data_IF_570223678047
#
_entry.id   IF_570223678047
#
_cell.length_a   1.000
_cell.length_b   1.000
_cell.length_c   1.000
_cell.angle_alpha   90.00
_cell.angle_beta   90.00
_cell.angle_gamma   90.00
#
_symmetry.space_group_name_H-M   'P 1'
#
loop_
_entity.id
_entity.type
_entity.pdbx_description
1 polymer ?
#
# COMPACT_ATOMS: atom_id res chain seq x y z
N UNK A 1 30.82 -18.16 -24.04
CA UNK A 1 29.27 -18.31 -23.79
C UNK A 1 28.88 -18.70 -22.74
N UNK A 2 28.17 -17.79 -21.97
CA UNK A 2 27.78 -17.67 -20.70
C UNK A 2 28.02 -17.61 -19.46
N UNK A 3 28.25 -16.28 -18.88
CA UNK A 3 28.30 -16.11 -17.45
C UNK A 3 27.68 -14.14 -17.31
N UNK A 4 27.15 -13.53 -18.14
CA UNK A 4 27.05 -12.16 -17.86
C UNK A 4 25.26 -12.26 -17.67
N UNK A 5 24.51 -13.14 -17.73
CA UNK A 5 22.88 -12.49 -17.32
C UNK A 5 22.32 -12.79 -16.20
N UNK A 6 23.11 -14.15 -15.44
CA UNK A 6 22.85 -14.29 -13.63
C UNK A 6 22.83 -13.01 -12.87
N UNK A 7 24.26 -12.44 -12.89
CA UNK A 7 24.45 -11.39 -11.56
C UNK A 7 23.66 -9.83 -12.08
N UNK A 8 23.06 -9.66 -13.65
CA UNK A 8 22.35 -8.84 -13.86
C UNK A 8 20.68 -8.81 -13.25
N UNK A 9 20.40 -10.19 -12.86
CA UNK A 9 18.81 -10.58 -12.39
C UNK A 9 19.02 -10.50 -10.46
N UNK A 10 20.40 -10.20 -9.97
CA UNK A 10 20.02 -10.48 -8.50
C UNK A 10 18.80 -9.57 -8.05
N UNK A 11 18.32 -10.37 -6.91
CA UNK A 11 17.58 -9.38 -5.95
C UNK A 11 17.91 -8.21 -5.48
N UNK A 12 17.18 -7.37 -5.33
CA UNK A 12 18.11 -5.89 -4.67
C UNK A 12 17.56 -6.66 -3.16
N UNK A 13 18.75 -6.34 -2.29
CA UNK A 13 18.78 -6.64 -1.14
C UNK A 13 17.87 -6.02 -0.16
N UNK A 14 16.79 -4.85 -0.07
CA UNK A 14 16.17 -3.89 0.25
C UNK A 14 14.96 -4.43 0.00
N UNK A 15 14.12 -5.33 -0.88
CA UNK A 15 12.91 -5.36 -1.77
C UNK A 15 12.54 -6.73 -1.74
N UNK A 16 13.84 -7.44 -2.25
CA UNK A 16 14.10 -8.74 -2.29
C UNK A 16 13.43 -8.66 -4.16
N UNK A 17 12.72 -7.91 -4.73
CA UNK A 17 12.65 -7.69 -5.98
C UNK A 17 13.94 -7.72 -6.89
N UNK A 18 13.82 -8.78 -8.14
CA UNK A 18 14.95 -9.06 -9.01
C UNK A 18 14.31 -7.85 -10.31
N UNK A 19 15.37 -7.06 -11.21
CA UNK A 19 15.01 -6.67 -12.05
C UNK A 19 14.20 -6.94 -12.88
N UNK A 20 14.18 -7.91 -13.03
CA UNK A 20 13.15 -8.70 -14.06
C UNK A 20 11.62 -8.38 -13.60
N UNK A 21 11.41 -8.71 -12.24
CA UNK A 21 10.12 -8.78 -11.55
C UNK A 21 9.52 -7.30 -11.64
N UNK A 22 10.61 -6.02 -11.48
CA UNK A 22 10.27 -4.89 -11.55
C UNK A 22 10.13 -4.49 -12.98
N UNK A 23 10.16 -4.90 -13.96
CA UNK A 23 9.94 -4.85 -15.17
C UNK A 23 8.49 -5.56 -15.82
N UNK A 24 8.12 -6.61 -14.89
CA UNK A 24 6.87 -7.51 -15.07
C UNK A 24 5.91 -6.83 -14.13
N UNK A 25 5.99 -6.47 -12.72
CA UNK A 25 5.05 -5.02 -12.50
C UNK A 25 5.22 -4.13 -12.72
N UNK A 26 6.41 -3.04 -13.45
CA UNK A 26 5.60 -1.67 -14.04
C UNK A 26 4.98 -2.06 -15.58
N UNK A 27 5.46 -2.76 -15.93
CA UNK A 27 4.54 -3.63 -17.80
C UNK A 27 3.01 -3.77 -17.28
N UNK A 28 2.98 -4.61 -16.24
CA UNK A 28 1.86 -5.54 -16.11
C UNK A 28 0.73 -4.13 -15.44
N UNK A 29 1.59 -3.28 -14.67
CA UNK A 29 0.62 -1.71 -14.03
C UNK A 29 0.51 -0.45 -15.72
N UNK A 30 1.49 -0.45 -16.22
CA UNK A 30 0.99 0.39 -17.31
C UNK A 30 -0.06 -0.14 -18.34
N UNK A 31 -0.29 -1.44 -18.80
CA UNK A 31 -1.46 -2.21 -19.37
C UNK A 31 -3.00 -2.27 -18.69
N UNK A 32 -2.73 -2.27 -17.37
CA UNK A 32 -3.99 -2.07 -16.01
C UNK A 32 -4.42 -0.76 -16.06
N UNK A 33 -3.36 0.57 -15.68
CA UNK A 33 -3.91 1.71 -15.60
C UNK A 33 -4.32 2.28 -16.36
N UNK A 34 -5.05 2.05 -17.91
CA UNK A 34 -5.27 3.02 -19.22
C UNK A 34 -6.25 3.77 -18.48
N UNK A 35 -6.78 3.70 -17.78
CA UNK A 35 -8.04 5.00 -16.51
C UNK A 35 -8.04 4.82 -15.46
N UNK A 36 -7.38 6.30 -15.04
CA UNK A 36 -7.00 6.63 -13.69
C UNK A 36 -8.46 6.82 -12.49
N UNK A 37 -9.49 6.57 -13.53
CA UNK A 37 -10.72 7.46 -12.41
C UNK A 37 -11.24 5.75 -12.24
N UNK A 38 -10.99 4.84 -12.78
CA UNK A 38 -12.18 3.38 -12.83
C UNK A 38 -11.60 2.41 -11.88
N UNK A 39 -10.06 2.14 -12.02
CA UNK A 39 -9.12 1.10 -11.36
C UNK A 39 -9.13 1.42 -9.69
N UNK A 40 -9.34 2.48 -9.61
CA UNK A 40 -9.53 2.32 -8.06
C UNK A 40 -10.86 1.88 -7.40
N UNK A 41 -12.24 2.55 -7.94
CA UNK A 41 -13.34 1.66 -7.50
C UNK A 41 -13.32 0.24 -8.30
N UNK A 42 -12.80 -0.06 -8.80
CA UNK A 42 -12.56 -1.21 -9.56
C UNK A 42 -12.10 -2.35 -8.45
N UNK A 43 -10.93 -2.04 -7.78
CA UNK A 43 -10.40 -2.65 -6.54
C UNK A 43 -11.23 -2.63 -5.34
N UNK A 44 -11.75 -1.84 -4.96
CA UNK A 44 -12.47 -1.52 -3.80
C UNK A 44 -13.99 -2.21 -3.66
N UNK A 45 -14.72 -2.58 -5.15
CA UNK A 45 -15.71 -3.26 -5.40
C UNK A 45 -15.45 -4.49 -5.49
N UNK A 46 -13.90 -5.00 -5.83
CA UNK A 46 -13.83 -6.57 -6.23
C UNK A 46 -13.44 -7.03 -4.59
N UNK A 47 -12.91 -6.38 -3.79
CA UNK A 47 -12.16 -6.33 -2.38
C UNK A 47 -13.81 -6.64 -1.50
N UNK A 48 -15.18 -5.55 -1.69
CA UNK A 48 -16.26 -5.72 -0.67
C UNK A 48 -16.79 -6.50 -1.21
N UNK A 49 -16.81 -7.15 -2.62
CA UNK A 49 -17.28 -7.88 -3.11
C UNK A 49 -16.90 -9.68 -2.47
N UNK A 50 -15.79 -10.08 -2.59
CA UNK A 50 -15.06 -11.25 -1.78
C UNK A 50 -15.30 -11.20 -0.44
N UNK A 51 -15.35 -9.69 0.02
CA UNK A 51 -14.67 -9.84 1.73
C UNK A 51 -16.07 -9.17 2.43
N UNK A 52 -17.50 -8.92 2.21
CA UNK A 52 -18.09 -7.96 2.53
C UNK A 52 -17.67 -6.67 3.85
N UNK A 53 -16.80 -7.73 4.77
CA UNK A 53 -16.97 -7.29 6.00
C UNK A 53 -15.68 -6.45 6.21
N UNK A 54 -14.86 -6.27 4.91
CA UNK A 54 -14.38 -5.05 5.11
C UNK A 54 -14.98 -3.50 4.83
N UNK A 55 -15.64 -3.77 3.96
CA UNK A 55 -16.82 -2.50 4.07
C UNK A 55 -16.86 -1.66 4.83
N UNK A 56 -17.11 -2.40 6.18
CA UNK A 56 -17.61 -1.75 8.04
C UNK A 56 -16.49 -1.09 8.04
N UNK A 57 -14.77 -1.21 7.88
CA UNK A 57 -14.06 -0.24 7.91
C UNK A 57 -13.88 1.54 7.11
N UNK A 58 -15.06 1.46 6.79
CA UNK A 58 -15.03 2.62 5.76
C UNK A 58 -16.37 3.05 6.27
N UNK A 59 -16.65 3.84 7.10
CA UNK A 59 -17.82 4.81 7.63
C UNK A 59 -18.54 5.08 6.96
N UNK A 60 -17.83 6.34 5.72
CA UNK A 60 -18.55 6.49 4.79
C UNK A 60 -19.66 5.72 3.96
N UNK A 61 -19.17 4.47 3.70
CA UNK A 61 -19.69 3.55 3.09
C UNK A 61 -20.23 1.89 3.56
N UNK A 62 -20.01 1.65 4.41
CA UNK A 62 -20.19 0.62 5.23
C UNK A 62 -21.90 0.36 5.33
N UNK A 63 -22.81 1.60 5.27
CA UNK A 63 -24.46 1.32 5.24
C UNK A 63 -24.97 1.72 3.80
N UNK A 64 -24.03 1.57 2.40
CA UNK A 64 -24.31 1.95 1.14
C UNK A 64 -24.38 0.43 0.78
N UNK A 65 -24.84 -0.27 -0.45
CA UNK A 65 -25.11 -1.28 -1.42
C UNK A 65 -23.66 -1.09 -2.01
N UNK A 66 -23.46 -2.39 -2.44
CA UNK A 66 -21.85 -2.37 -3.33
C UNK A 66 -22.43 -1.27 -4.71
N UNK A 67 -23.57 -1.47 -5.37
CA UNK A 67 -23.95 -0.88 -6.65
C UNK A 67 -24.32 0.63 -6.58
N UNK A 68 -24.60 1.25 -5.51
CA UNK A 68 -24.27 2.27 -4.98
C UNK A 68 -23.35 2.82 -5.00
N UNK A 69 -22.02 2.21 -4.47
CA UNK A 69 -20.61 2.85 -4.07
C UNK A 69 -19.94 3.24 -5.57
N UNK A 70 -20.42 2.55 -6.69
CA UNK A 70 -19.86 3.18 -7.64
C UNK A 70 -19.87 4.46 -8.24
N UNK A 71 -21.26 5.07 -8.39
CA UNK A 71 -21.60 6.45 -8.50
C UNK A 71 -21.46 7.72 -7.49
N UNK A 72 -21.13 6.88 -6.27
CA UNK A 72 -20.61 8.22 -4.74
C UNK A 72 -19.01 8.50 -5.09
N UNK A 73 -19.37 9.89 -5.02
CA UNK A 73 -18.00 10.94 -5.52
C UNK A 73 -17.15 10.46 -4.29
N UNK A 74 -17.29 10.26 -3.81
CA UNK A 74 -16.31 10.32 -2.38
C UNK A 74 -15.66 8.65 -2.32
N UNK A 75 -16.01 7.97 -2.68
CA UNK A 75 -15.77 6.19 -3.40
C UNK A 75 -14.64 6.27 -4.23
N UNK A 76 -15.04 7.14 -5.62
CA UNK A 76 -13.91 7.16 -6.51
C UNK A 76 -13.32 7.91 -6.26
N UNK A 77 -13.44 9.11 -5.30
CA UNK A 77 -12.06 10.28 -5.01
C UNK A 77 -11.19 9.24 -4.17
N UNK A 78 -11.59 8.43 -3.43
CA UNK A 78 -10.97 7.30 -2.27
C UNK A 78 -10.20 6.32 -3.50
N UNK A 79 -11.02 6.14 -4.08
CA UNK A 79 -10.05 4.83 -5.39
C UNK A 79 -9.25 5.31 -5.81
N UNK A 80 -9.37 6.91 -6.49
CA UNK A 80 -8.25 7.53 -7.55
C UNK A 80 -7.06 7.86 -6.51
N UNK A 81 -7.28 8.13 -5.14
CA UNK A 81 -6.20 8.05 -3.91
C UNK A 81 -5.24 7.27 -3.84
N UNK A 82 -5.77 5.91 -3.77
CA UNK A 82 -5.10 4.30 -3.85
C UNK A 82 -4.24 4.21 -5.32
N UNK A 83 -5.17 4.52 -6.41
CA UNK A 83 -4.51 4.12 -7.18
C UNK A 83 -3.06 4.87 -7.81
N UNK A 84 -3.24 6.71 -7.57
CA UNK A 84 -2.16 7.52 -7.56
C UNK A 84 -0.93 7.14 -6.76
N UNK A 85 -1.43 6.94 -5.61
CA UNK A 85 -0.38 5.75 -4.43
C UNK A 85 0.63 4.55 -5.07
N UNK A 86 -0.25 3.52 -5.57
CA UNK A 86 0.22 2.65 -6.03
C UNK A 86 1.15 2.61 -7.83
N UNK A 87 1.05 3.78 -8.10
CA UNK A 87 1.42 4.44 -9.27
C UNK A 87 2.60 5.04 -9.15
N UNK A 88 2.72 5.54 -7.78
CA UNK A 88 3.95 5.88 -7.42
C UNK A 88 4.50 5.09 -6.90
N UNK A 89 4.20 4.12 -6.52
CA UNK A 89 4.79 2.87 -5.67
C UNK A 89 5.69 1.99 -7.14
N UNK A 90 4.69 1.87 -7.72
CA UNK A 90 5.61 1.41 -9.03
C UNK A 90 6.24 1.87 -9.78
N UNK A 91 6.37 3.06 -9.95
CA UNK A 91 7.50 4.09 -11.02
C UNK A 91 8.60 4.27 -9.80
N UNK A 92 8.31 3.64 -8.63
CA UNK A 92 9.68 3.91 -7.55
C UNK A 92 10.51 2.82 -7.10
N UNK A 93 9.84 1.40 -7.77
CA UNK A 93 10.32 0.42 -7.69
C UNK A 93 12.31 0.31 -7.79
N UNK A 94 12.69 0.98 -8.53
CA UNK A 94 13.98 0.77 -9.14
C UNK A 94 14.97 1.86 -7.69
N UNK A 95 13.86 2.48 -7.18
CA UNK A 95 14.92 3.09 -5.86
C UNK A 95 14.23 2.63 -4.89
N UNK A 96 14.46 1.64 -4.35
CA UNK A 96 14.08 1.17 -2.65
C UNK A 96 14.03 1.82 -1.84
N UNK A 97 14.57 3.38 -1.75
CA UNK A 97 15.06 4.45 -0.59
C UNK A 97 13.03 4.81 -0.74
N UNK A 98 12.99 5.68 -2.10
CA UNK A 98 12.27 5.82 -2.26
C UNK A 98 10.67 5.02 -1.92
N UNK A 99 10.82 3.97 -2.46
CA UNK A 99 9.34 3.06 -2.56
C UNK A 99 9.19 2.92 -0.89
N UNK A 100 10.39 2.60 0.20
CA UNK A 100 10.10 2.11 1.76
C UNK A 100 9.41 3.58 1.90
N UNK A 101 10.09 4.86 1.95
CA UNK A 101 9.33 5.88 2.49
C UNK A 101 7.58 6.29 2.04
N UNK A 102 7.11 5.73 0.82
CA UNK A 102 5.93 5.38 -0.02
C UNK A 102 5.46 4.87 1.08
N UNK A 103 5.47 3.31 1.42
CA UNK A 103 5.15 2.33 1.90
C UNK A 103 5.00 2.43 3.28
N UNK A 104 5.82 3.23 4.21
CA UNK A 104 6.27 3.70 5.44
C UNK A 104 4.99 4.70 5.81
N UNK A 105 4.61 6.03 4.70
CA UNK A 105 3.58 7.01 4.72
C UNK A 105 2.25 6.23 4.65
N UNK A 106 2.00 5.69 3.94
CA UNK A 106 0.64 4.58 3.88
C UNK A 106 0.44 4.06 4.83
N UNK A 107 1.43 2.65 5.55
CA UNK A 107 1.05 2.76 7.19
C UNK A 107 0.93 3.43 8.03
N UNK A 108 1.87 4.79 8.07
CA UNK A 108 1.30 5.92 8.94
C UNK A 108 -0.11 6.17 8.79
N UNK A 109 -0.80 6.37 7.86
CA UNK A 109 -2.05 6.71 7.34
C UNK A 109 -3.39 6.16 7.75
N UNK A 110 -2.78 4.50 7.23
CA UNK A 110 -3.20 3.40 7.96
C UNK A 110 -3.74 3.31 9.51
N UNK A 111 -2.62 3.42 10.21
CA UNK A 111 -2.39 3.10 11.59
C UNK A 111 -3.81 4.29 12.30
N UNK A 112 -4.19 5.50 11.68
CA UNK A 112 -5.08 6.08 12.18
C UNK A 112 -6.42 5.80 11.67
N UNK A 113 -6.64 4.21 11.21
CA UNK A 113 -7.87 4.35 11.14
C UNK A 113 -8.31 2.97 12.08
N UNK A 114 -9.37 3.34 12.60
CA UNK A 114 -10.09 2.35 13.14
C UNK A 114 -10.43 0.71 12.65
N UNK A 115 -9.67 -0.60 13.52
CA UNK A 115 -10.21 -1.79 13.24
C UNK A 115 -9.11 -2.03 11.83
N UNK A 116 -8.07 -1.07 10.98
CA UNK A 116 -7.21 -1.45 10.02
C UNK A 116 -6.21 -2.54 10.42
N UNK A 117 -6.03 -3.58 10.22
CA UNK A 117 -5.24 -4.12 10.76
C UNK A 117 -3.93 -4.53 9.20
N UNK A 118 -2.48 -5.12 9.38
CA UNK A 118 -1.99 -5.20 9.12
C UNK A 118 -2.45 -6.58 7.59
N UNK A 119 -3.21 -7.23 7.86
CA UNK A 119 -3.94 -8.47 7.18
C UNK A 119 -4.41 -7.72 6.17
N UNK A 120 -5.41 -7.01 6.42
CA UNK A 120 -6.20 -6.22 5.74
C UNK A 120 -5.18 -5.42 4.27
N UNK A 121 -3.91 -5.11 4.29
CA UNK A 121 -2.95 -4.95 3.66
C UNK A 121 -2.56 -6.33 2.55
N UNK A 122 -2.25 -7.52 3.05
CA UNK A 122 -2.29 -8.72 2.01
C UNK A 122 -3.40 -9.07 1.45
N UNK A 123 -4.75 -8.69 2.09
CA UNK A 123 -6.21 -8.92 1.01
C UNK A 123 -5.87 -8.17 -0.04
N UNK A 124 -5.42 -6.54 0.58
CA UNK A 124 -5.64 -5.78 -0.97
C UNK A 124 -4.52 -5.86 -1.64
N UNK A 125 -3.36 -6.73 -1.36
CA UNK A 125 -2.41 -7.19 -2.03
C UNK A 125 -2.80 -8.02 -3.40
N UNK A 126 -3.62 -9.01 -2.88
CA UNK A 126 -4.25 -10.35 -3.79
C UNK A 126 -5.05 -9.45 -4.39
N UNK A 127 -6.34 -8.69 -3.93
CA UNK A 127 -7.00 -7.80 -4.42
C UNK A 127 -6.97 -7.44 -6.10
N UNK A 128 -5.41 -6.76 -5.99
CA UNK A 128 -4.70 -6.15 -7.32
C UNK A 128 -4.59 -7.21 -8.52
N UNK A 129 -4.19 -8.02 -8.10
CA UNK A 129 -4.10 -8.97 -8.65
C UNK A 129 -5.00 -9.67 -9.12
N UNK A 130 -6.13 -9.99 -8.76
CA UNK A 130 -7.21 -10.50 -9.18
C UNK A 130 -8.21 -9.57 -10.12
N UNK A 131 -8.50 -8.63 -9.58
CA UNK A 131 -8.57 -7.24 -10.47
C UNK A 131 -7.88 -7.18 -11.88
N UNK A 132 -6.20 -7.74 -11.81
CA UNK A 132 -5.72 -7.44 -12.84
C UNK A 132 -6.33 -8.59 -13.83
N UNK A 133 -6.44 -9.96 -13.02
CA UNK A 133 -6.60 -11.14 -13.95
C UNK A 133 -8.35 -10.77 -14.56
N UNK A 134 -9.16 -10.12 -14.17
CA UNK A 134 -10.15 -9.93 -14.62
C UNK A 134 -10.60 -9.24 -15.30
N UNK A 135 -9.83 -8.02 -15.18
CA UNK A 135 -9.44 -7.18 -16.52
C UNK A 135 -9.21 -8.31 -17.97
N UNK A 136 -8.46 -9.11 -18.07
CA UNK A 136 -7.93 -9.81 -18.69
C UNK A 136 -7.30 -8.77 -19.87
N UNK A 137 -6.37 -7.94 -19.23
CA UNK A 137 -5.62 -7.10 -20.14
C UNK A 137 -4.75 -7.46 -20.70
N UNK A 138 -3.37 -8.48 -19.83
CA UNK A 138 -2.35 -9.65 -20.13
C UNK A 138 -2.61 -10.56 -19.64
N UNK A 139 -1.85 -11.78 -19.80
CA UNK A 139 -1.70 -12.67 -19.20
C UNK A 139 -0.65 -12.63 -17.83
N UNK A 140 -1.44 -13.31 -16.72
CA UNK A 140 -1.20 -12.86 -15.23
C UNK A 140 -0.40 -14.60 -15.31
N UNK A 141 0.50 -14.71 -15.99
CA UNK A 141 1.41 -15.94 -15.47
C UNK A 141 2.22 -16.20 -14.22
N UNK A 142 2.30 -17.28 -13.94
CA UNK A 142 2.99 -17.67 -12.45
C UNK A 142 3.74 -16.50 -12.23
N UNK A 143 4.87 -16.10 -12.86
CA UNK A 143 5.92 -15.05 -12.71
C UNK A 143 5.63 -14.17 -12.60
N UNK A 144 4.67 -13.26 -13.39
CA UNK A 144 3.87 -12.24 -13.24
C UNK A 144 3.15 -12.17 -11.67
N UNK A 145 2.63 -13.39 -11.84
CA UNK A 145 1.72 -12.84 -10.42
C UNK A 145 2.49 -13.06 -9.37
N UNK A 146 3.62 -14.04 -9.13
CA UNK A 146 4.97 -13.84 -8.47
C UNK A 146 5.37 -12.64 -8.11
N UNK A 147 6.08 -11.88 -9.12
CA UNK A 147 6.34 -10.73 -9.27
C UNK A 147 5.53 -9.62 -8.54
N UNK A 148 4.17 -9.59 -8.26
CA UNK A 148 3.21 -8.57 -7.88
C UNK A 148 3.06 -9.05 -6.04
N UNK A 149 3.13 -10.36 -5.87
CA UNK A 149 3.07 -10.62 -4.88
C UNK A 149 4.32 -10.35 -3.58
N UNK A 150 5.80 -10.44 -4.78
CA UNK A 150 6.69 -9.74 -3.94
C UNK A 150 6.65 -8.20 -3.65
N UNK A 151 5.76 -7.57 -4.34
CA UNK A 151 6.18 -6.05 -4.67
C UNK A 151 5.37 -5.89 -3.45
N UNK A 152 4.14 -6.47 -3.35
CA UNK A 152 3.02 -6.17 -2.24
C UNK A 152 3.14 -6.31 -0.58
N UNK A 153 4.34 -7.38 -0.87
CA UNK A 153 5.02 -8.11 0.78
C UNK A 153 6.02 -7.19 1.46
N UNK A 154 6.69 -5.93 0.24
CA UNK A 154 7.28 -4.92 0.70
C UNK A 154 6.43 -3.72 1.15
N UNK A 155 5.20 -4.09 1.26
CA UNK A 155 4.50 -2.93 1.84
C UNK A 155 4.01 -3.42 3.35
N UNK A 156 3.58 -4.82 3.37
CA UNK A 156 3.16 -5.57 4.16
C UNK A 156 4.04 -5.26 5.18
N UNK A 157 4.99 -5.79 4.35
CA UNK A 157 6.30 -6.17 5.72
C UNK A 157 6.58 -4.74 6.45
N UNK A 158 6.59 -3.34 6.44
CA UNK A 158 6.43 -2.24 6.54
C UNK A 158 5.54 -1.85 7.20
N UNK A 159 4.13 -2.36 6.89
CA UNK A 159 3.24 -2.03 7.83
C UNK A 159 3.17 -3.10 9.05
N UNK A 160 3.53 -4.30 9.28
CA UNK A 160 3.68 -4.99 9.91
C UNK A 160 4.88 -4.32 11.25
N UNK A 161 5.90 -4.85 10.76
CA UNK A 161 6.81 -3.12 11.30
C UNK A 161 6.67 -2.04 12.51
N UNK A 162 5.58 -1.52 11.69
CA UNK A 162 5.37 -0.10 12.23
C UNK A 162 4.19 -0.48 13.27
N UNK A 163 3.15 -1.16 13.05
CA UNK A 163 2.02 -2.22 13.78
C UNK A 163 2.91 -2.81 15.61
N UNK A 164 3.74 -3.09 15.04
CA UNK A 164 4.63 -3.88 16.02
C UNK A 164 5.35 -2.92 16.89
N UNK A 165 5.96 -1.83 16.42
CA UNK A 165 6.63 -0.97 16.95
C UNK A 165 6.05 0.09 18.09
N UNK A 166 4.78 -0.09 17.33
CA UNK A 166 3.28 1.10 18.33
C UNK A 166 2.94 -0.26 19.54
N UNK A 167 3.17 -1.22 19.24
CA UNK A 167 2.01 -2.28 20.27
C UNK A 167 3.31 -2.21 21.59
N UNK A 168 5.16 -2.10 21.10
CA UNK A 168 5.99 -1.80 22.22
C UNK A 168 6.36 -0.87 22.69
N UNK A 169 5.65 0.26 22.16
CA UNK A 169 5.60 1.91 22.98
C UNK A 169 5.03 2.50 22.79
N UNK A 170 3.37 2.07 23.54
CA UNK A 170 2.07 2.29 24.03
C UNK A 170 1.93 1.48 25.03
N UNK A 171 2.15 1.53 26.32
CA UNK A 171 1.68 0.62 27.40
C UNK A 171 0.25 0.61 27.17
N UNK A 172 -0.66 -0.48 27.24
CA UNK A 172 -1.62 -0.76 27.96
C UNK A 172 -2.34 0.78 28.98
N UNK A 173 -2.57 1.41 28.49
CA UNK A 173 -3.46 2.53 29.13
C UNK A 173 -3.31 3.48 28.98
N UNK A 174 -2.87 3.77 27.71
CA UNK A 174 -2.76 5.40 27.20
C UNK A 174 -3.66 5.43 25.32
N UNK A 175 -4.26 4.76 25.44
CA UNK A 175 -5.03 4.71 23.96
C UNK A 175 -6.16 5.63 23.98
N UNK A 176 -6.82 5.88 25.42
CA UNK A 176 -7.68 7.30 25.65
C UNK A 176 -7.37 8.52 25.24
N UNK A 177 -5.57 8.81 25.86
CA UNK A 177 -5.21 10.38 25.90
C UNK A 177 -4.66 10.57 24.51
N UNK A 178 -4.11 9.48 23.76
CA UNK A 178 -3.49 9.86 22.80
C UNK A 178 -4.52 10.37 21.22
N UNK A 179 -5.36 9.99 21.41
CA UNK A 179 -6.59 9.95 20.65
C UNK A 179 -7.04 11.70 20.72
N UNK A 180 -6.91 12.33 21.91
CA UNK A 180 -8.01 13.70 22.03
C UNK A 180 -6.18 14.80 21.33
N UNK A 181 -5.08 14.26 22.09
CA UNK A 181 -4.10 15.09 21.44
C UNK A 181 -4.00 15.09 19.64
N UNK A 182 -4.03 14.11 18.65
CA UNK A 182 -3.32 14.19 17.81
C UNK A 182 -5.06 15.06 16.65
N UNK A 183 -5.88 14.86 17.17
CA UNK A 183 -7.13 15.20 16.66
C UNK A 183 -7.25 16.94 16.77
N UNK A 184 -6.36 17.24 17.83
CA UNK A 184 -6.17 19.22 17.81
C UNK A 184 -4.87 19.66 17.12
N UNK A 185 -4.40 18.84 16.48
CA UNK A 185 -2.75 18.93 15.71
C UNK A 185 -3.27 18.83 14.07
N UNK A 186 -4.70 19.03 13.99
CA UNK A 186 -5.21 18.66 11.92
C UNK A 186 -5.79 19.94 11.84
N UNK A 187 -5.70 21.00 12.51
CA UNK A 187 -5.66 22.59 11.91
C UNK A 187 -4.57 23.36 11.87
N UNK A 188 -4.49 23.38 10.45
CA UNK A 188 -3.20 24.74 10.39
C UNK A 188 -1.79 23.70 10.64
N UNK A 189 -1.50 24.35 8.90
CA UNK A 189 -0.37 24.32 8.22
C UNK A 189 0.86 24.24 9.48
N UNK A 190 2.28 23.83 8.87
CA UNK A 190 3.53 23.79 8.90
C UNK A 190 4.37 22.80 8.90
N UNK A 191 4.57 22.63 7.57
CA UNK A 191 6.31 22.02 7.11
C UNK A 191 7.49 22.88 7.35
N UNK A 192 7.87 22.53 8.90
CA UNK A 192 9.36 22.46 9.96
C UNK A 192 9.43 21.63 10.71
N UNK A 193 10.20 20.87 11.23
CA UNK A 193 11.09 20.23 12.51
C UNK A 193 10.83 18.58 12.25
N UNK A 194 11.69 18.06 11.34
CA UNK A 194 12.06 16.88 12.52
C UNK A 194 13.44 16.87 12.07
N UNK A 195 14.63 17.59 12.66
CA UNK A 195 15.27 17.31 12.73
C UNK A 195 16.01 15.87 13.69
N UNK A 196 16.63 14.96 13.22
CA UNK A 196 16.96 13.31 13.61
C UNK A 196 17.82 13.93 14.86
N UNK A 197 18.34 13.83 15.89
CA UNK A 197 19.64 13.63 16.73
C UNK A 197 20.50 12.60 16.08
N UNK A 198 21.58 12.52 15.69
CA UNK A 198 22.57 11.53 15.43
C UNK A 198 22.67 11.08 16.84
N UNK A 199 23.33 9.84 17.51
CA UNK A 199 23.92 9.45 18.11
C UNK A 199 25.59 9.15 18.25
N UNK A 200 26.17 10.09 18.90
CA UNK A 200 27.52 9.44 18.89
C UNK A 200 27.52 9.95 20.56
N UNK A 201 28.05 8.95 21.30
CA UNK A 201 28.65 9.13 22.60
C UNK A 201 29.95 9.19 22.68
N UNK A 202 30.90 10.00 23.85
CA UNK A 202 31.96 9.19 24.16
C UNK A 202 32.60 10.66 23.60
N UNK A 203 33.65 11.39 24.56
CA UNK A 203 34.32 11.67 26.05
C UNK A 203 34.33 13.02 26.71
#
# INVERSE_FOLDING_TARGET
MGNISLKADAPDTQTGLTPRQVKLVQSTWQTFCTSEREYGALLFSYMFAQQPELQELFPKFRDKPLRALKDDLLFRAHGCAVGYHLTSMVASLEDAAALKVLAWRNALKHLKRNGVLPDHFEVMGNCIVDAMRAKDVRPMTAEVVKAWWKFTEVSVLIVRARFLCLSFYVPYGIQEGIRIAWDTLLDVEVLSFIECPSVHSQR
#
